data_IF_811980109154
#
_entry.id   IF_811980109154
#
_cell.length_a   1.000
_cell.length_b   1.000
_cell.length_c   1.000
_cell.angle_alpha   90.00
_cell.angle_beta   90.00
_cell.angle_gamma   90.00
#
_symmetry.space_group_name_H-M   'P 1'
#
loop_
_entity.id
_entity.type
_entity.pdbx_description
1 polymer ?
#
# COMPACT_ATOMS: atom_id res chain seq x y z
N UNK A 1 -91.96 30.82 -36.77
CA UNK A 1 -91.56 31.77 -36.84
C UNK A 1 -89.82 31.21 -36.39
N UNK A 2 -88.73 31.66 -37.59
CA UNK A 2 -87.24 31.57 -37.17
C UNK A 2 -87.17 30.17 -36.99
N UNK A 3 -85.98 29.31 -38.02
CA UNK A 3 -85.06 29.90 -38.43
C UNK A 3 -84.05 30.09 -36.94
N UNK A 4 -82.45 29.12 -36.71
CA UNK A 4 -81.77 28.91 -37.25
C UNK A 4 -80.51 28.24 -36.51
N UNK A 5 -79.81 27.16 -37.35
CA UNK A 5 -78.24 26.95 -37.41
C UNK A 5 -77.75 25.97 -36.20
N UNK A 6 -76.77 25.35 -36.82
CA UNK A 6 -76.01 24.22 -36.33
C UNK A 6 -74.66 25.15 -35.63
N UNK A 7 -74.37 24.96 -34.23
CA UNK A 7 -73.34 24.63 -34.13
C UNK A 7 -71.95 24.14 -33.70
N UNK A 8 -71.49 23.31 -34.35
CA UNK A 8 -70.75 22.26 -33.81
C UNK A 8 -70.02 22.96 -32.57
N UNK A 9 -69.61 22.43 -31.94
CA UNK A 9 -67.82 23.08 -30.81
C UNK A 9 -66.36 22.02 -31.52
N UNK A 10 -65.82 22.51 -31.56
CA UNK A 10 -64.64 21.83 -31.98
C UNK A 10 -63.83 22.00 -30.66
N UNK A 11 -63.80 20.81 -29.69
CA UNK A 11 -63.18 21.34 -28.43
C UNK A 11 -61.01 20.99 -28.87
N UNK A 12 -60.75 22.57 -29.07
CA UNK A 12 -59.20 22.02 -28.87
C UNK A 12 -58.66 21.75 -27.68
N UNK A 13 -58.25 20.96 -27.26
CA UNK A 13 -57.28 20.76 -26.06
C UNK A 13 -56.09 21.72 -26.37
N UNK A 14 -55.99 22.65 -26.18
CA UNK A 14 -54.48 23.41 -26.02
C UNK A 14 -53.50 22.52 -24.70
N UNK A 15 -52.81 21.38 -25.47
CA UNK A 15 -51.53 20.96 -24.54
C UNK A 15 -50.75 21.89 -23.88
N UNK A 16 -50.66 22.53 -23.30
CA UNK A 16 -49.45 23.34 -22.89
C UNK A 16 -48.74 22.30 -22.21
N UNK A 17 -47.48 22.09 -23.38
CA UNK A 17 -45.85 21.12 -22.71
C UNK A 17 -45.47 22.57 -22.17
N UNK A 18 -45.82 22.54 -20.69
CA UNK A 18 -44.55 23.22 -20.08
C UNK A 18 -43.33 22.63 -19.46
N UNK A 19 -41.85 22.86 -20.45
CA UNK A 19 -40.95 22.12 -20.27
C UNK A 19 -40.05 22.87 -19.26
N UNK A 20 -40.45 21.93 -18.44
CA UNK A 20 -39.76 22.18 -16.89
C UNK A 20 -38.30 21.63 -17.48
N UNK A 21 -37.31 22.62 -18.01
CA UNK A 21 -35.83 22.25 -17.74
C UNK A 21 -35.54 22.15 -16.33
N UNK A 22 -34.88 21.09 -16.13
CA UNK A 22 -34.09 20.65 -14.81
C UNK A 22 -32.92 21.20 -15.73
N UNK A 23 -32.41 22.30 -15.24
CA UNK A 23 -30.83 22.65 -14.95
C UNK A 23 -30.70 22.05 -13.94
N UNK A 24 -30.01 20.95 -13.78
CA UNK A 24 -29.08 20.93 -12.63
C UNK A 24 -27.96 21.45 -13.27
N UNK A 25 -27.88 22.17 -12.57
CA UNK A 25 -25.83 22.93 -12.41
C UNK A 25 -25.51 21.70 -11.98
N UNK A 26 -25.02 21.01 -12.76
CA UNK A 26 -23.77 19.73 -12.03
C UNK A 26 -23.25 20.68 -11.34
N UNK A 27 -22.95 20.79 -10.02
CA UNK A 27 -21.88 21.23 -9.58
C UNK A 27 -20.43 20.36 -10.18
N UNK A 28 -20.00 20.96 -10.60
CA UNK A 28 -18.61 20.08 -10.90
C UNK A 28 -17.82 19.55 -9.86
N UNK A 29 -18.03 18.11 -9.07
CA UNK A 29 -17.52 17.66 -8.29
C UNK A 29 -16.05 17.72 -8.13
N UNK A 30 -15.61 18.51 -6.97
CA UNK A 30 -13.96 18.52 -6.88
C UNK A 30 -13.33 17.49 -6.84
N UNK A 31 -12.40 17.03 -7.64
CA UNK A 31 -11.90 15.56 -7.42
C UNK A 31 -11.08 15.31 -6.40
N UNK A 32 -10.54 16.33 -6.01
CA UNK A 32 -9.96 16.22 -4.21
C UNK A 32 -10.32 17.65 -3.70
N UNK A 33 -10.70 17.38 -2.38
CA UNK A 33 -11.16 18.53 -1.40
C UNK A 33 -10.98 18.20 -0.16
N UNK A 34 -10.73 19.30 0.76
CA UNK A 34 -10.52 19.53 1.94
C UNK A 34 -12.09 19.61 2.72
N UNK A 35 -12.32 18.72 3.80
CA UNK A 35 -13.52 19.18 4.36
C UNK A 35 -13.00 18.95 6.05
N UNK A 36 -13.62 19.79 6.66
CA UNK A 36 -14.30 19.85 8.30
C UNK A 36 -14.98 18.84 8.83
N UNK A 37 -15.26 18.01 9.65
CA UNK A 37 -16.24 17.16 9.85
C UNK A 37 -15.69 17.08 11.79
N UNK A 38 -16.89 17.18 11.78
CA UNK A 38 -16.95 16.71 13.50
C UNK A 38 -17.17 15.19 13.54
N UNK A 39 -16.58 14.12 13.75
CA UNK A 39 -16.59 12.86 13.75
C UNK A 39 -17.19 12.34 15.44
N UNK A 40 -17.93 11.26 15.62
CA UNK A 40 -17.97 10.92 16.90
C UNK A 40 -17.70 9.14 17.29
N UNK A 41 -16.92 9.22 18.52
CA UNK A 41 -16.25 8.56 19.06
C UNK A 41 -16.90 8.01 20.13
N UNK A 42 -15.77 6.66 21.15
CA UNK A 42 -15.96 6.84 22.52
C UNK A 42 -15.14 7.58 23.40
N UNK A 43 -14.92 8.09 23.08
CA UNK A 43 -14.11 9.27 23.51
C UNK A 43 -14.75 10.64 23.06
N UNK A 44 -15.75 10.85 22.49
CA UNK A 44 -16.18 11.95 22.87
C UNK A 44 -16.89 12.44 21.01
N UNK A 45 -16.73 13.60 21.06
CA UNK A 45 -16.32 14.26 19.91
C UNK A 45 -14.91 15.29 19.27
N UNK A 46 -14.89 14.69 17.68
CA UNK A 46 -13.67 15.77 17.89
C UNK A 46 -13.71 16.60 16.01
N UNK A 47 -13.46 17.94 16.21
CA UNK A 47 -13.23 18.31 14.90
C UNK A 47 -11.83 17.94 14.18
N UNK A 48 -12.06 17.35 12.52
CA UNK A 48 -10.78 16.80 12.62
C UNK A 48 -11.13 17.36 10.39
N UNK A 49 -10.18 17.42 9.96
CA UNK A 49 -9.71 17.40 8.66
C UNK A 49 -9.47 16.60 7.81
N UNK A 50 -10.19 16.35 6.94
CA UNK A 50 -10.07 15.14 6.12
C UNK A 50 -9.71 15.58 4.79
N UNK A 51 -8.43 15.00 4.03
CA UNK A 51 -8.26 15.02 2.64
C UNK A 51 -9.01 14.15 1.81
N UNK A 52 -9.78 14.84 1.11
CA UNK A 52 -10.68 13.18 0.36
C UNK A 52 -10.19 13.41 -1.36
N UNK A 53 -10.32 12.54 -2.10
CA UNK A 53 -10.21 12.32 -3.30
C UNK A 53 -11.33 11.85 -3.55
N UNK A 54 -11.76 11.95 -4.94
CA UNK A 54 -12.72 10.67 -5.70
C UNK A 54 -12.26 10.21 -6.66
N UNK A 55 -12.34 8.85 -6.07
CA UNK A 55 -11.40 7.78 -7.63
C UNK A 55 -12.57 7.24 -8.27
N UNK A 56 -13.61 7.66 -8.76
CA UNK A 56 -13.96 7.87 -10.47
C UNK A 56 -13.40 8.74 -11.30
N UNK A 57 -12.80 9.87 -10.51
CA UNK A 57 -12.28 10.69 -11.88
C UNK A 57 -10.75 10.07 -12.11
N UNK A 58 -10.61 9.38 -13.33
CA UNK A 58 -9.65 9.05 -13.66
C UNK A 58 -8.42 9.81 -14.22
N UNK A 59 -8.19 10.70 -13.68
CA UNK A 59 -7.06 12.17 -13.78
C UNK A 59 -6.90 11.62 -12.42
N UNK A 60 -7.16 11.27 -11.05
CA UNK A 60 -6.82 10.85 -10.04
C UNK A 60 -5.97 9.59 -10.08
N UNK A 61 -4.64 9.63 -9.41
CA UNK A 61 -4.03 8.30 -9.11
C UNK A 61 -3.47 8.11 -7.67
N UNK A 62 -3.62 7.02 -6.82
CA UNK A 62 -2.61 6.82 -5.67
C UNK A 62 -1.50 6.23 -5.81
N UNK A 63 -0.42 6.91 -5.51
CA UNK A 63 1.09 6.00 -5.15
C UNK A 63 1.35 6.03 -4.34
N UNK A 64 2.36 4.88 -3.63
CA UNK A 64 3.42 4.68 -2.66
C UNK A 64 4.73 6.13 -3.25
N UNK A 65 5.65 6.67 -2.41
CA UNK A 65 6.37 7.47 -2.76
C UNK A 65 7.50 6.97 -1.87
N UNK A 66 8.53 6.87 -2.18
CA UNK A 66 9.41 6.54 -1.44
C UNK A 66 10.73 8.03 -1.30
N UNK A 67 10.91 7.86 0.20
CA UNK A 67 12.12 9.06 0.69
C UNK A 67 13.48 8.63 -0.38
N UNK A 68 13.39 9.98 -1.28
CA UNK A 68 14.46 10.42 -2.10
C UNK A 68 14.45 8.81 -3.31
N UNK A 69 13.31 8.21 -3.51
CA UNK A 69 13.50 7.19 -4.04
C UNK A 69 14.14 6.28 -3.96
N UNK A 70 14.35 5.88 -2.62
CA UNK A 70 14.98 4.58 -1.89
C UNK A 70 14.39 3.93 -0.76
N UNK A 71 14.73 2.59 -0.61
CA UNK A 71 14.70 2.19 0.50
C UNK A 71 15.53 2.30 1.70
N UNK A 72 14.69 2.30 2.90
CA UNK A 72 15.86 3.13 4.02
C UNK A 72 16.42 4.39 4.29
N UNK A 73 15.70 5.56 3.11
CA UNK A 73 16.08 6.88 3.03
C UNK A 73 14.60 7.67 3.73
N UNK A 74 14.94 8.34 4.34
CA UNK A 74 13.85 9.71 4.76
C UNK A 74 14.08 10.73 4.81
N UNK A 75 12.89 11.68 4.75
CA UNK A 75 13.20 13.11 4.57
C UNK A 75 11.57 13.70 4.91
N UNK A 76 11.43 14.53 4.83
CA UNK A 76 9.86 15.61 5.43
C UNK A 76 9.19 15.27 4.40
N UNK A 77 7.54 14.58 4.33
CA UNK A 77 6.74 14.13 4.15
C UNK A 77 6.26 15.48 3.16
N UNK A 78 6.60 16.95 2.95
CA UNK A 78 6.48 17.64 2.32
C UNK A 78 7.35 17.46 0.83
N UNK A 79 8.93 16.97 1.20
CA UNK A 79 9.88 16.84 0.65
C UNK A 79 9.43 15.99 -0.48
N UNK A 80 9.09 14.94 0.30
CA UNK A 80 8.39 13.44 -0.59
C UNK A 80 7.15 13.56 -1.58
N UNK A 81 6.19 13.92 -1.03
CA UNK A 81 5.29 15.00 -1.83
C UNK A 81 5.49 15.14 -2.94
N UNK A 82 6.20 16.57 -2.28
CA UNK A 82 6.62 17.33 -3.91
C UNK A 82 7.36 16.36 -4.99
N UNK A 83 8.09 15.45 -4.40
CA UNK A 83 8.77 14.60 -5.72
C UNK A 83 8.11 13.98 -6.34
N UNK A 84 7.03 13.54 -6.13
CA UNK A 84 6.15 13.01 -6.95
C UNK A 84 5.75 13.82 -7.83
N UNK A 85 5.60 14.91 -8.22
CA UNK A 85 5.30 15.97 -9.23
C UNK A 85 6.45 15.64 -10.28
N UNK A 86 5.75 15.55 -11.49
CA UNK A 86 6.47 15.74 -12.65
C UNK A 86 5.70 16.65 -13.87
N UNK A 87 6.37 16.65 -15.08
CA UNK A 87 5.86 17.35 -16.46
C UNK A 87 4.14 16.64 -16.68
N UNK A 88 3.94 15.16 -16.21
CA UNK A 88 2.72 14.67 -16.45
C UNK A 88 1.69 14.93 -15.43
N UNK A 89 2.39 14.85 -14.13
CA UNK A 89 1.26 14.83 -13.10
C UNK A 89 1.46 15.42 -12.13
N UNK A 90 1.06 15.75 -11.22
CA UNK A 90 0.81 16.90 -9.81
C UNK A 90 0.43 16.56 -8.79
N UNK A 91 1.48 16.50 -7.79
CA UNK A 91 1.26 15.52 -6.39
C UNK A 91 -0.02 16.73 -6.04
N UNK A 92 -0.93 16.19 -4.95
CA UNK A 92 -2.52 16.97 -4.96
C UNK A 92 -2.38 17.41 -2.98
N UNK A 93 -1.61 15.90 -2.76
CA UNK A 93 -1.79 15.43 -1.25
C UNK A 93 -0.83 14.50 -0.96
N UNK A 94 -0.86 14.34 0.22
CA UNK A 94 -0.33 13.02 1.11
C UNK A 94 0.13 12.49 2.76
N UNK A 95 0.35 11.65 2.98
CA UNK A 95 0.11 11.44 4.25
C UNK A 95 1.61 10.24 5.01
N UNK A 96 2.03 10.57 5.48
CA UNK A 96 3.01 9.20 5.97
C UNK A 96 2.40 8.13 6.16
N UNK A 97 3.26 6.96 5.49
CA UNK A 97 2.84 5.40 5.15
C UNK A 97 3.49 4.86 6.75
N UNK A 98 4.13 3.77 5.86
CA UNK A 98 4.60 2.53 6.83
C UNK A 98 5.45 3.35 8.47
N UNK A 99 5.57 2.53 9.32
CA UNK A 99 6.74 2.50 10.02
C UNK A 99 8.50 2.46 9.50
N UNK A 100 9.28 2.65 10.55
CA UNK A 100 10.32 2.46 10.58
C UNK A 100 11.31 2.63 11.54
N UNK A 101 12.38 2.93 11.08
CA UNK A 101 13.18 2.23 12.78
C UNK A 101 13.79 3.73 12.74
N UNK A 102 12.96 4.86 12.73
CA UNK A 102 13.43 6.16 13.13
C UNK A 102 14.86 7.01 14.30
N UNK A 103 14.84 5.66 15.06
CA UNK A 103 15.78 5.84 16.09
C UNK A 103 17.14 5.12 16.18
N UNK A 104 17.33 4.74 14.93
CA UNK A 104 18.61 3.61 14.80
C UNK A 104 19.12 3.63 13.35
N UNK A 105 18.37 2.57 12.45
CA UNK A 105 18.78 2.81 11.33
C UNK A 105 17.95 2.97 9.75
N UNK A 106 16.77 3.03 10.33
CA UNK A 106 15.84 4.05 9.75
C UNK A 106 15.14 3.10 8.28
N UNK A 107 15.46 1.66 8.62
CA UNK A 107 14.96 0.65 7.61
C UNK A 107 13.41 0.47 8.27
N UNK A 108 12.69 0.35 6.67
CA UNK A 108 11.01 0.08 6.89
C UNK A 108 10.82 -0.90 7.95
N UNK A 109 9.94 -1.41 8.19
CA UNK A 109 8.79 -2.09 9.11
C UNK A 109 7.34 -2.75 8.26
N UNK A 110 7.19 -2.27 7.08
CA UNK A 110 6.18 -2.60 6.50
C UNK A 110 6.03 -3.22 5.01
N UNK A 111 5.36 -3.81 4.49
CA UNK A 111 5.58 -4.45 3.16
C UNK A 111 5.57 -3.03 2.40
N UNK A 112 6.07 -2.80 1.38
CA UNK A 112 6.35 -1.50 0.50
C UNK A 112 6.56 -2.45 -1.26
N UNK A 113 5.41 -1.99 -1.87
CA UNK A 113 5.42 -2.64 -3.33
C UNK A 113 4.87 -1.32 -4.17
N UNK A 114 5.75 -1.14 -5.07
CA UNK A 114 5.72 -0.14 -6.27
C UNK A 114 5.55 -0.36 -7.62
N UNK A 115 5.00 -0.11 -8.43
CA UNK A 115 4.68 -0.93 -9.75
C UNK A 115 5.10 -1.75 -9.99
N UNK A 116 3.71 -2.37 -8.74
CA UNK A 116 3.90 -4.50 -9.13
C UNK A 116 4.87 -5.10 -8.48
N UNK A 117 6.25 -4.01 -7.75
CA UNK A 117 7.71 -4.65 -7.63
C UNK A 117 7.33 -5.29 -6.09
N UNK A 118 7.83 -5.96 -5.29
CA UNK A 118 8.19 -5.70 -3.98
C UNK A 118 9.33 -5.15 -3.38
N UNK A 119 9.40 -3.69 -3.69
CA UNK A 119 10.57 -3.06 -2.70
C UNK A 119 11.16 -3.49 -1.58
N UNK A 120 10.29 -3.80 -0.41
CA UNK A 120 10.35 -4.03 1.15
C UNK A 120 9.27 -5.25 1.42
N UNK A 121 9.48 -5.70 2.13
CA UNK A 121 8.51 -6.99 2.83
C UNK A 121 8.83 -6.92 4.12
N UNK A 122 7.55 -7.04 4.79
CA UNK A 122 7.28 -7.18 6.52
C UNK A 122 6.16 -7.95 6.31
N UNK A 123 6.51 -9.60 7.06
CA UNK A 123 4.94 -9.78 7.14
C UNK A 123 3.93 -9.56 8.48
N UNK A 124 4.13 -8.92 8.75
CA UNK A 124 3.30 -8.11 10.33
C UNK A 124 2.73 -7.26 9.88
N UNK A 125 1.31 -7.19 10.18
CA UNK A 125 0.52 -6.39 10.18
C UNK A 125 -0.48 -6.19 8.76
N UNK A 126 -1.73 -6.08 8.30
CA UNK A 126 -2.04 -5.55 7.16
C UNK A 126 -1.61 -4.77 5.92
N UNK A 127 -1.92 -4.55 4.72
CA UNK A 127 -1.70 -3.58 4.13
C UNK A 127 -2.60 -2.86 3.35
N UNK A 128 -2.57 -1.61 2.93
CA UNK A 128 -3.36 -0.99 2.18
C UNK A 128 -2.93 -1.47 0.60
N UNK A 129 -3.50 -2.03 -0.70
CA UNK A 129 -3.45 -2.68 -1.49
C UNK A 129 -4.53 -1.74 -2.53
N UNK A 130 -3.68 -0.89 -3.43
CA UNK A 130 -4.22 -0.32 -4.75
C UNK A 130 -4.02 -0.77 -5.96
N UNK A 131 -4.90 -1.43 -6.79
CA UNK A 131 -4.98 -2.03 -7.84
C UNK A 131 -4.42 -0.36 -8.95
N UNK A 132 -4.26 -1.42 -10.38
CA UNK A 132 -3.78 -0.31 -12.07
C UNK A 132 -5.35 0.35 -11.94
N UNK A 133 -6.04 -0.10 -11.21
CA UNK A 133 -7.37 0.64 -11.92
C UNK A 133 -8.09 1.45 -10.62
N UNK A 134 -7.07 1.75 -9.48
CA UNK A 134 -7.65 2.40 -8.33
C UNK A 134 -8.57 1.49 -7.57
N UNK A 135 -8.76 0.60 -7.65
CA UNK A 135 -9.68 -0.66 -6.63
C UNK A 135 -8.27 -0.51 -5.08
N UNK A 136 -9.18 0.15 -4.06
CA UNK A 136 -8.47 -0.57 -2.88
C UNK A 136 -8.82 -1.57 -2.19
N UNK A 137 -8.21 -2.26 -1.30
CA UNK A 137 -8.34 -2.74 -0.68
C UNK A 137 -7.26 -2.77 0.65
N UNK A 138 -8.07 -3.32 1.94
CA UNK A 138 -7.15 -3.81 3.12
C UNK A 138 -6.81 -5.62 3.21
N UNK A 139 -5.83 -6.08 2.89
CA UNK A 139 -5.43 -7.22 2.82
C UNK A 139 -4.28 -7.77 4.28
N UNK A 140 -4.62 -9.18 4.55
CA UNK A 140 -3.61 -9.89 5.24
C UNK A 140 -2.52 -10.04 4.46
N UNK A 141 -1.51 -9.62 3.62
CA UNK A 141 -1.22 -10.06 3.36
C UNK A 141 0.85 -10.58 3.87
N UNK A 142 0.52 -11.77 3.00
CA UNK A 142 1.92 -12.63 3.26
C UNK A 142 2.86 -12.70 1.99
N UNK A 143 3.87 -12.08 1.90
CA UNK A 143 4.77 -11.87 0.90
C UNK A 143 6.07 -13.49 1.12
N UNK A 144 6.57 -14.08 0.06
CA UNK A 144 7.46 -15.23 0.04
C UNK A 144 7.91 -15.00 -1.22
N UNK A 145 9.48 -15.23 -0.93
CA UNK A 145 10.56 -15.09 -2.20
C UNK A 145 11.21 -16.83 -2.65
N UNK A 146 11.08 -16.67 -3.43
CA UNK A 146 11.73 -18.18 -4.55
C UNK A 146 12.01 -17.42 -5.49
N UNK A 147 13.52 -18.81 -5.33
CA UNK A 147 14.38 -18.40 -6.07
C UNK A 147 15.05 -19.58 -6.86
N UNK A 148 15.54 -19.00 -8.46
CA UNK A 148 16.08 -20.29 -9.32
C UNK A 148 17.72 -20.17 -9.50
N UNK A 149 18.34 -21.08 -10.05
CA UNK A 149 19.51 -20.73 -10.83
C UNK A 149 19.66 -21.99 -12.12
N UNK A 150 20.26 -20.94 -13.28
CA UNK A 150 20.48 -21.92 -14.56
C UNK A 150 18.80 -22.15 -14.93
N UNK A 151 17.45 -21.68 -14.71
CA UNK A 151 16.26 -22.46 -15.32
C UNK A 151 15.56 -22.82 -14.13
N UNK A 152 16.27 -23.95 -13.17
CA UNK A 152 15.57 -24.70 -12.03
C UNK A 152 15.27 -23.76 -10.80
N UNK A 153 14.32 -24.30 -10.49
CA UNK A 153 13.51 -23.74 -9.93
C UNK A 153 12.95 -24.72 -8.87
N UNK A 154 12.68 -26.10 -8.68
CA UNK A 154 12.67 -26.55 -7.44
C UNK A 154 14.22 -27.10 -6.96
N UNK A 155 13.43 -27.56 -5.38
CA UNK A 155 14.83 -28.54 -4.82
C UNK A 155 15.31 -29.40 -5.39
N UNK A 156 16.89 -29.26 -5.79
CA UNK A 156 17.51 -28.94 -4.92
C UNK A 156 17.97 -27.91 -5.16
N UNK A 157 17.60 -26.94 -6.50
CA UNK A 157 18.34 -26.32 -7.44
C UNK A 157 17.48 -24.56 -6.98
N UNK A 158 16.58 -25.00 -6.32
CA UNK A 158 15.83 -23.57 -5.62
C UNK A 158 16.40 -23.32 -4.72
N UNK A 159 16.16 -21.30 -4.61
CA UNK A 159 16.51 -20.72 -3.36
C UNK A 159 15.63 -20.20 -2.51
N UNK A 160 16.00 -19.67 -1.67
CA UNK A 160 14.66 -18.48 -1.16
C UNK A 160 15.47 -17.65 -0.42
N UNK A 161 14.43 -16.12 0.63
CA UNK A 161 15.16 -14.99 0.88
C UNK A 161 13.90 -15.05 2.10
N UNK A 162 14.55 -14.32 3.13
CA UNK A 162 13.65 -13.70 4.15
C UNK A 162 13.15 -12.39 3.96
N UNK A 163 14.02 -12.04 3.29
CA UNK A 163 13.30 -10.31 2.73
C UNK A 163 13.93 -9.39 1.59
N UNK A 164 13.86 -8.44 1.10
CA UNK A 164 14.52 -7.51 0.29
C UNK A 164 14.72 -6.22 1.17
N UNK A 165 15.85 -5.90 0.81
CA UNK A 165 15.96 -4.62 1.16
C UNK A 165 16.10 -4.42 2.25
N UNK A 166 16.32 -5.10 3.62
CA UNK A 166 16.22 -4.99 4.54
C UNK A 166 17.54 -6.11 5.27
N UNK A 167 18.59 -5.48 6.25
CA UNK A 167 19.41 -6.02 6.45
C UNK A 167 18.90 -6.46 7.82
N UNK A 168 19.50 -7.88 8.22
CA UNK A 168 19.36 -8.44 9.44
C UNK A 168 20.96 -8.93 9.77
N UNK A 169 21.09 -8.75 10.99
CA UNK A 169 22.70 -9.23 11.56
C UNK A 169 22.10 -10.69 11.93
N UNK A 170 21.38 -11.26 11.67
CA UNK A 170 20.88 -12.93 12.22
C UNK A 170 21.76 -13.69 11.56
N UNK A 171 22.80 -14.82 11.58
CA UNK A 171 23.13 -15.02 10.73
C UNK A 171 22.56 -16.61 9.70
N UNK A 172 21.62 -16.58 10.47
CA UNK A 172 20.34 -17.54 9.28
C UNK A 172 19.66 -16.59 8.32
N UNK A 173 19.92 -15.39 8.33
CA UNK A 173 18.98 -15.09 7.54
C UNK A 173 19.77 -14.68 5.89
N UNK A 174 18.95 -15.26 4.67
CA UNK A 174 19.04 -15.14 3.56
C UNK A 174 18.53 -14.01 3.28
N UNK A 175 19.52 -12.63 2.48
CA UNK A 175 18.96 -11.38 2.07
C UNK A 175 19.33 -10.76 1.09
N UNK A 176 17.97 -10.44 -0.08
CA UNK A 176 18.28 -9.82 -1.05
C UNK A 176 18.17 -7.87 -1.47
N UNK A 177 19.30 -7.60 -1.66
CA UNK A 177 19.43 -6.73 -2.15
C UNK A 177 19.78 -5.90 -3.51
N UNK A 178 18.37 -4.57 -3.69
CA UNK A 178 18.57 -4.19 -5.21
C UNK A 178 19.04 -2.50 -5.03
N UNK A 179 19.22 -2.03 -6.53
CA UNK A 179 19.82 -0.86 -6.14
C UNK A 179 18.98 0.30 -5.33
N UNK A 180 17.12 0.02 -5.83
CA UNK A 180 16.70 1.02 -4.50
C UNK A 180 17.28 1.07 -2.55
N UNK A 181 18.52 -0.35 -2.85
CA UNK A 181 18.85 0.04 -1.31
C UNK A 181 19.40 1.08 -1.05
N UNK A 182 19.01 1.98 0.06
CA UNK A 182 20.05 2.78 0.63
C UNK A 182 19.81 2.77 2.31
N UNK A 183 19.74 2.15 2.90
CA UNK A 183 20.01 1.89 4.02
C UNK A 183 21.62 0.98 4.74
N UNK A 184 21.78 0.70 5.79
CA UNK A 184 22.68 0.62 6.46
C UNK A 184 23.56 -0.77 6.04
N UNK A 185 24.98 -0.16 5.45
CA UNK A 185 25.91 -1.32 4.82
C UNK A 185 27.06 -1.55 6.10
N UNK A 186 26.83 -2.29 7.54
CA UNK A 186 27.69 -2.83 8.42
C UNK A 186 28.66 -3.52 7.99
N UNK A 187 29.98 -4.08 8.63
CA UNK A 187 30.58 -4.95 8.63
C UNK A 187 30.17 -5.84 8.77
N UNK A 188 30.52 -7.25 7.92
CA UNK A 188 29.92 -8.84 8.07
C UNK A 188 30.89 -9.93 7.38
N UNK A 189 30.36 -11.48 7.64
CA UNK A 189 31.07 -12.40 7.33
C UNK A 189 30.01 -13.22 5.89
N UNK A 190 28.68 -12.85 6.23
CA UNK A 190 28.17 -13.02 5.02
C UNK A 190 28.67 -13.28 3.62
N UNK A 191 28.62 -14.78 3.04
CA UNK A 191 28.95 -14.78 1.94
C UNK A 191 27.77 -13.81 0.93
N UNK A 192 28.52 -12.87 0.14
CA UNK A 192 27.86 -12.17 -0.77
C UNK A 192 27.66 -12.83 -2.64
N UNK A 193 26.84 -13.00 -2.80
CA UNK A 193 26.59 -12.91 -4.30
C UNK A 193 26.38 -12.36 -5.32
N UNK A 194 26.73 -11.88 -5.87
CA UNK A 194 26.06 -10.62 -6.61
C UNK A 194 26.10 -11.28 -8.28
N UNK A 195 24.89 -10.47 -8.31
CA UNK A 195 24.14 -11.27 -9.64
C UNK A 195 23.70 -9.89 -10.66
N UNK A 196 24.37 -9.83 -11.68
CA UNK A 196 24.64 -8.76 -12.49
C UNK A 196 23.66 -9.28 -13.90
N UNK A 197 22.83 -8.32 -14.55
CA UNK A 197 22.31 -8.43 -15.76
C UNK A 197 21.50 -10.08 -15.50
N UNK A 198 21.08 -10.60 -14.70
CA UNK A 198 20.94 -11.98 -14.15
C UNK A 198 21.54 -13.29 -14.05
N UNK A 199 22.91 -13.00 -14.22
CA UNK A 199 23.95 -13.72 -14.23
C UNK A 199 24.78 -13.55 -12.94
N UNK A 200 25.53 -14.72 -12.25
CA UNK A 200 26.13 -14.85 -11.17
C UNK A 200 27.81 -14.45 -11.04
N UNK A 201 28.36 -13.36 -11.06
CA UNK A 201 29.54 -12.67 -11.46
C UNK A 201 30.32 -12.73 -10.31
N UNK A 202 29.97 -12.81 -8.80
CA UNK A 202 31.01 -12.84 -7.95
C UNK A 202 30.60 -13.43 -6.78
N UNK A 203 31.15 -14.33 -5.91
CA UNK A 203 31.10 -14.75 -4.75
C UNK A 203 32.25 -14.19 -3.79
N UNK A 204 31.53 -13.59 -2.73
CA UNK A 204 32.82 -13.22 -1.61
C UNK A 204 32.45 -13.29 -0.36
N UNK A 205 33.44 -13.47 0.56
CA UNK A 205 32.83 -12.80 2.22
C UNK A 205 32.87 -11.37 2.57
N UNK A 206 31.64 -10.97 3.07
CA UNK A 206 31.74 -9.57 3.67
C UNK A 206 31.78 -8.18 2.54
N UNK A 207 31.65 -8.79 1.36
CA UNK A 207 31.36 -7.71 0.11
C UNK A 207 29.87 -7.30 0.41
N UNK A 208 29.87 -5.91 -0.12
CA UNK A 208 28.69 -5.03 -0.10
C UNK A 208 28.09 -4.26 -1.31
N UNK A 209 28.44 -5.33 -2.40
CA UNK A 209 28.48 -4.64 -3.77
C UNK A 209 27.10 -4.72 -4.36
N UNK A 210 26.04 -3.93 -4.89
CA UNK A 210 25.02 -4.51 -5.45
C UNK A 210 24.90 -3.78 -7.09
N UNK A 211 24.94 -4.41 -7.86
CA UNK A 211 24.65 -4.65 -9.19
C UNK A 211 23.81 -4.10 -9.76
N UNK A 212 24.18 -2.46 -10.65
CA UNK A 212 23.11 -1.74 -10.81
C UNK A 212 22.09 -2.27 -12.08
N UNK A 213 22.30 -3.23 -12.44
CA UNK A 213 20.89 -3.99 -13.65
C UNK A 213 20.67 -5.29 -12.65
N UNK A 214 20.57 -5.45 -11.51
CA UNK A 214 21.03 -7.18 -10.62
C UNK A 214 20.66 -6.57 -9.37
N UNK A 215 20.72 -7.86 -8.54
CA UNK A 215 20.68 -7.77 -7.10
C UNK A 215 21.94 -7.90 -6.37
N UNK A 216 22.22 -8.37 -5.12
CA UNK A 216 23.03 -8.62 -4.20
C UNK A 216 22.17 -9.79 -3.03
N UNK A 217 22.42 -10.99 -2.99
CA UNK A 217 22.36 -12.08 -2.02
C UNK A 217 23.22 -11.91 -1.01
N UNK A 218 23.13 -11.98 0.55
CA UNK A 218 23.79 -12.02 1.29
C UNK A 218 23.74 -13.30 2.24
N UNK A 219 23.95 -14.47 2.61
CA UNK A 219 23.82 -15.86 2.95
C UNK A 219 24.41 -16.50 3.56
N UNK A 220 24.77 -16.79 4.61
CA UNK A 220 25.78 -18.19 5.35
C UNK A 220 24.50 -19.49 5.51
N UNK A 221 23.58 -19.36 4.84
CA UNK A 221 23.25 -20.45 4.58
C UNK A 221 23.92 -21.47 3.57
N UNK A 222 24.51 -22.53 3.42
CA UNK A 222 25.42 -23.24 2.30
C UNK A 222 24.75 -23.78 1.92
N UNK A 223 23.08 -24.34 1.95
CA UNK A 223 22.10 -25.19 0.59
C UNK A 223 21.85 -23.98 -0.41
N UNK A 224 21.74 -22.60 0.04
CA UNK A 224 21.60 -21.37 -0.50
C UNK A 224 22.66 -21.25 -1.62
N UNK A 225 23.71 -20.51 -0.53
CA UNK A 225 25.53 -20.54 -1.51
C UNK A 225 25.77 -21.36 -2.84
N UNK A 226 25.50 -22.38 -2.56
CA UNK A 226 25.92 -23.63 -3.51
C UNK A 226 24.88 -23.91 -4.45
N UNK A 227 23.71 -23.21 -4.87
CA UNK A 227 22.90 -23.21 -6.06
C UNK A 227 23.39 -22.04 -6.61
N UNK A 228 24.36 -21.11 -6.20
CA UNK A 228 25.01 -20.24 -7.08
C UNK A 228 26.36 -20.83 -7.47
N UNK A 229 26.65 -20.45 -9.02
CA UNK A 229 27.41 -20.61 -9.88
C UNK A 229 27.84 -19.42 -10.44
N UNK A 230 29.09 -19.41 -10.59
CA UNK A 230 29.80 -18.10 -11.54
C UNK A 230 29.51 -18.48 -12.70
N UNK A 231 29.03 -17.64 -13.59
CA UNK A 231 28.89 -17.88 -15.12
C UNK A 231 27.00 -18.21 -15.20
N UNK A 232 26.19 -18.80 -14.61
CA UNK A 232 25.00 -19.06 -14.34
C UNK A 232 23.75 -18.27 -14.59
N UNK A 233 23.18 -18.19 -14.55
CA UNK A 233 22.01 -17.34 -14.78
C UNK A 233 21.13 -17.54 -12.75
N UNK A 234 20.71 -16.75 -11.87
CA UNK A 234 20.27 -16.43 -11.28
C UNK A 234 18.93 -15.54 -11.67
N UNK A 235 17.49 -15.82 -10.59
CA UNK A 235 16.46 -15.09 -10.33
C UNK A 235 15.70 -15.72 -9.33
N UNK A 236 14.87 -14.01 -9.30
CA UNK A 236 13.87 -14.60 -7.93
C UNK A 236 12.19 -13.93 -8.31
N UNK A 237 11.64 -14.28 -7.63
CA UNK A 237 9.96 -14.09 -7.61
C UNK A 237 9.64 -13.88 -6.21
N UNK A 238 8.48 -13.27 -6.46
CA UNK A 238 7.89 -13.51 -5.06
C UNK A 238 6.23 -13.85 -5.41
N UNK A 239 5.84 -14.57 -3.96
CA UNK A 239 4.36 -14.93 -4.27
C UNK A 239 3.35 -14.85 -2.79
N UNK A 240 2.40 -14.52 -3.08
CA UNK A 240 1.73 -13.83 -2.25
C UNK A 240 0.77 -14.69 -1.74
N UNK A 241 0.15 -14.29 -0.33
CA UNK A 241 -0.55 -15.53 0.24
C UNK A 241 -1.37 -14.60 1.42
N UNK A 242 -2.79 -14.95 1.96
CA UNK A 242 -3.48 -14.32 3.27
C UNK A 242 -2.30 -15.21 4.74
N UNK A 243 -1.72 -13.69 4.86
CA UNK A 243 -1.29 -13.65 6.10
C UNK A 243 -2.15 -14.54 7.46
N UNK A 244 -1.90 -15.16 8.28
CA UNK A 244 -2.39 -15.79 9.43
C UNK A 244 -2.03 -15.36 10.46
N UNK A 245 -0.74 -14.55 10.39
CA UNK A 245 -0.46 -14.18 11.55
C UNK A 245 0.12 -14.63 13.06
N UNK A 246 0.37 -16.20 11.99
CA UNK A 246 1.13 -17.35 12.90
C UNK A 246 2.89 -17.64 12.34
N UNK A 247 3.20 -18.53 13.22
CA UNK A 247 4.60 -18.83 13.08
C UNK A 247 4.99 -19.50 11.58
N UNK A 248 4.11 -20.38 10.48
CA UNK A 248 4.24 -20.32 9.80
C UNK A 248 4.34 -19.24 8.45
N UNK A 249 3.21 -18.26 9.01
CA UNK A 249 3.72 -17.11 8.15
C UNK A 249 1.97 -16.75 7.51
N UNK A 250 1.39 -17.96 6.90
CA UNK A 250 0.32 -17.83 5.58
C UNK A 250 -0.29 -19.21 5.77
N UNK A 251 -1.53 -18.93 5.39
CA UNK A 251 -2.96 -19.50 5.23
C UNK A 251 -2.54 -20.70 4.34
N UNK A 252 -1.74 -20.86 3.42
CA UNK A 252 -1.73 -21.45 2.17
C UNK A 252 -2.47 -20.74 0.72
N UNK A 253 -3.87 -19.90 1.51
CA UNK A 253 -4.30 -19.36 0.68
C UNK A 253 -3.63 -17.88 -0.23
N UNK A 254 -3.86 -18.37 -1.42
CA UNK A 254 -3.00 -17.16 -2.59
C UNK A 254 -3.89 -16.24 -2.46
N UNK A 255 -2.81 -15.04 -2.65
CA UNK A 255 -3.53 -13.47 -2.69
C UNK A 255 -2.99 -13.43 -4.41
N UNK A 256 -4.46 -12.72 -4.96
CA UNK A 256 -4.48 -12.32 -6.37
C UNK A 256 -3.86 -10.63 -6.66
N UNK A 257 -2.63 -10.82 -6.70
CA UNK A 257 -1.87 -9.36 -7.14
C UNK A 257 -1.28 -9.01 -8.16
N UNK A 258 -1.56 -10.05 -9.71
CA UNK A 258 -1.03 -9.68 -10.90
C UNK A 258 -1.58 -7.85 -11.04
N UNK A 259 -3.14 -7.52 -10.97
CA UNK A 259 -3.16 -6.27 -11.57
C UNK A 259 -2.88 -5.13 -9.74
N UNK A 260 -2.57 -5.74 -8.83
CA UNK A 260 -1.72 -4.39 -7.20
C UNK A 260 -0.24 -4.01 -8.01
N UNK A 261 -0.66 -2.62 -7.92
CA UNK A 261 0.12 -1.70 -8.55
C UNK A 261 1.24 -1.05 -7.18
N UNK A 262 0.35 -0.68 -6.37
CA UNK A 262 0.77 -0.26 -5.10
C UNK A 262 0.14 -0.80 -4.19
N UNK A 263 1.24 -1.18 -2.87
CA UNK A 263 0.99 -1.63 -1.35
C UNK A 263 2.06 -0.87 -0.34
N UNK A 264 1.05 -0.17 0.47
CA UNK A 264 1.84 -0.23 1.79
C UNK A 264 1.22 -0.42 3.03
N UNK A 265 2.26 -1.36 3.52
CA UNK A 265 2.14 -2.12 4.44
C UNK A 265 2.32 -1.24 6.06
N UNK A 266 1.35 -1.08 6.84
CA UNK A 266 1.30 -0.43 8.08
C UNK A 266 0.24 -1.12 9.33
N UNK A 267 -0.89 -1.23 9.13
CA UNK A 267 -1.69 -1.75 10.09
C UNK A 267 -2.09 -1.15 11.35
N UNK A 268 -2.36 -1.57 12.86
CA UNK A 268 -3.37 -3.27 12.11
C UNK A 268 -4.89 -1.98 11.04
N UNK A 269 -5.39 -3.43 10.81
CA UNK A 269 -6.88 -2.95 9.94
C UNK A 269 -7.77 -2.25 10.90
N UNK A 270 -8.40 -1.19 10.89
CA UNK A 270 -9.21 -0.18 11.49
C UNK A 270 -10.55 -0.69 11.02
N UNK A 271 -10.94 -1.11 9.44
CA UNK A 271 -12.16 -1.25 9.40
C UNK A 271 -12.24 -2.72 7.90
N UNK A 272 -13.01 -3.43 7.78
CA UNK A 272 -13.19 -4.40 6.99
C UNK A 272 -14.51 -4.37 7.05
N UNK A 273 -15.11 -4.35 5.29
CA UNK A 273 -16.53 -4.12 4.75
C UNK A 273 -17.43 -3.68 5.64
N UNK A 274 -16.70 -2.65 5.69
CA UNK A 274 -17.59 -1.22 6.71
C UNK A 274 -17.81 -2.16 7.91
N UNK A 275 -17.06 -2.89 8.89
CA UNK A 275 -17.21 -3.09 9.88
C UNK A 275 -15.90 -3.03 10.85
N UNK A 276 -15.96 -2.37 12.10
CA UNK A 276 -14.69 -2.60 12.94
C UNK A 276 -13.74 -3.37 13.30
N UNK A 277 -12.84 -3.52 12.92
CA UNK A 277 -11.70 -4.36 13.26
C UNK A 277 -10.82 -4.36 13.91
N UNK A 278 -9.82 -2.90 14.06
CA UNK A 278 -8.74 -2.83 14.87
C UNK A 278 -8.28 -3.40 16.22
N UNK A 279 -8.28 -4.94 15.94
CA UNK A 279 -7.39 -5.35 16.79
C UNK A 279 -6.01 -6.27 16.10
N UNK A 280 -5.21 -5.21 16.78
CA UNK A 280 -3.75 -4.89 16.41
C UNK A 280 -2.98 -6.30 17.11
N UNK A 281 -3.52 -6.70 18.14
CA UNK A 281 -3.39 -8.20 18.49
C UNK A 281 -2.99 -9.38 17.67
N UNK A 282 -4.23 -9.74 17.00
CA UNK A 282 -4.91 -10.22 16.03
C UNK A 282 -4.07 -10.23 14.67
N UNK A 283 -3.05 -9.21 14.52
CA UNK A 283 -2.12 -8.81 12.95
C UNK A 283 -1.01 -9.03 13.49
N UNK A 284 -0.13 -9.23 14.32
CA UNK A 284 1.36 -9.69 15.11
C UNK A 284 1.60 -8.60 15.75
N UNK A 285 0.74 -7.57 16.22
CA UNK A 285 1.40 -6.33 17.29
C UNK A 285 1.63 -6.49 18.37
N UNK A 286 2.54 -6.18 19.13
CA UNK A 286 2.76 -6.22 20.57
C UNK A 286 3.28 -5.57 21.21
N UNK A 287 3.57 -4.23 20.83
CA UNK A 287 3.60 -3.05 21.08
C UNK A 287 3.12 -2.15 21.65
N UNK A 288 3.17 -2.01 23.15
CA UNK A 288 2.11 -0.89 23.72
C UNK A 288 1.55 0.30 22.96
N UNK A 289 2.35 0.77 22.50
CA UNK A 289 2.27 2.18 21.28
C UNK A 289 1.50 1.86 20.48
N UNK A 290 0.88 1.05 20.05
CA UNK A 290 0.44 0.08 18.66
C UNK A 290 -1.21 -0.30 19.92
N UNK A 291 -0.57 -1.41 20.44
CA UNK A 291 -2.06 -2.33 21.10
C UNK A 291 -3.14 -1.46 22.33
N UNK A 292 -2.19 -0.57 22.65
CA UNK A 292 -3.07 0.32 23.68
C UNK A 292 -3.03 1.55 23.93
N UNK A 293 -1.91 2.06 24.04
CA UNK A 293 -2.02 3.31 23.68
C UNK A 293 -2.57 4.96 23.18
N UNK A 294 -3.29 5.69 23.49
CA UNK A 294 -3.38 6.63 22.64
C UNK A 294 -2.49 7.59 22.21
N UNK A 295 -2.17 7.73 20.61
CA UNK A 295 -1.23 8.66 20.28
C UNK A 295 -1.85 9.91 19.21
N UNK A 296 -0.91 10.46 18.33
CA UNK A 296 -1.47 11.00 17.19
C UNK A 296 -1.11 9.87 15.88
N UNK A 297 -2.39 9.83 15.17
CA UNK A 297 -2.49 8.44 14.57
C UNK A 297 -2.66 9.43 12.88
N UNK A 298 -2.18 8.46 11.73
CA UNK A 298 -2.87 9.04 10.53
C UNK A 298 -3.75 7.77 10.50
N UNK A 299 -4.99 7.90 9.20
CA UNK A 299 -5.54 7.07 9.11
C UNK A 299 -5.91 7.61 7.02
N UNK A 300 -5.43 6.32 6.17
CA UNK A 300 -6.08 6.20 5.31
C UNK A 300 -7.02 5.06 4.90
N UNK A 301 -8.34 5.60 4.43
CA UNK A 301 -9.28 4.51 4.02
C UNK A 301 -10.31 4.70 3.07
N UNK A 302 -10.77 4.02 2.40
CA UNK A 302 -12.03 4.38 1.36
C UNK A 302 -13.74 4.04 1.35
N UNK A 303 -14.37 4.55 1.16
CA UNK A 303 -15.79 4.72 1.13
C UNK A 303 -16.24 4.15 0.17
N UNK A 304 -17.70 3.33 0.59
CA UNK A 304 -18.45 2.07 -0.48
C UNK A 304 -18.39 3.32 -1.82
N UNK A 305 -18.39 4.44 -1.74
CA UNK A 305 -18.65 5.17 -3.00
C UNK A 305 -17.59 5.34 -3.87
N UNK A 306 -16.33 4.79 -3.47
CA UNK A 306 -14.92 5.25 -4.06
C UNK A 306 -14.58 6.03 -4.17
N UNK A 307 -14.44 6.78 -2.50
CA UNK A 307 -13.59 7.75 -2.35
C UNK A 307 -12.69 7.69 -1.28
N UNK A 308 -11.46 8.25 -1.36
CA UNK A 308 -10.31 7.96 -0.56
C UNK A 308 -10.14 8.90 0.75
N UNK A 309 -10.17 8.88 1.53
CA UNK A 309 -10.01 10.13 2.72
C UNK A 309 -8.44 9.71 3.40
N UNK A 310 -7.75 10.55 3.24
CA UNK A 310 -6.86 10.78 4.65
C UNK A 310 -6.68 11.72 6.05
N UNK A 311 -6.43 11.42 7.12
CA UNK A 311 -6.70 12.52 7.91
C UNK A 311 -5.48 12.20 9.03
N UNK A 312 -5.05 13.07 9.78
CA UNK A 312 -4.31 12.98 11.07
C UNK A 312 -5.51 12.98 12.43
N UNK A 313 -5.31 12.45 13.49
CA UNK A 313 -5.60 12.55 14.56
C UNK A 313 -5.30 12.42 15.46
N UNK A 314 -5.39 13.18 16.38
CA UNK A 314 -4.40 13.62 17.98
C UNK A 314 -5.24 12.85 19.10
N UNK A 315 -4.53 12.13 20.04
CA UNK A 315 -4.42 11.69 21.35
C UNK A 315 -6.15 10.37 21.37
N UNK A 316 -5.67 9.59 20.53
CA UNK A 316 -6.81 8.17 19.83
C UNK A 316 -6.07 7.03 20.11
N UNK A 317 -6.76 5.76 20.38
CA UNK A 317 -6.07 4.94 20.18
C UNK A 317 -6.58 3.49 18.66
N UNK A 318 -5.83 3.10 18.37
CA UNK A 318 -6.27 2.41 17.40
C UNK A 318 -7.73 1.98 17.11
N UNK A 319 -8.19 1.22 18.13
CA UNK A 319 -10.02 1.63 18.35
C UNK A 319 -10.31 2.42 18.35
N UNK A 320 -10.05 3.42 19.04
CA UNK A 320 -10.70 4.42 18.63
C UNK A 320 -10.49 5.56 16.98
N UNK A 321 -10.01 5.25 16.75
CA UNK A 321 -9.38 5.60 15.23
C UNK A 321 -10.13 4.81 14.22
N UNK A 322 -10.09 3.24 14.60
CA UNK A 322 -11.44 2.60 13.66
C UNK A 322 -12.51 2.97 13.60
N UNK A 323 -13.33 3.31 15.27
CA UNK A 323 -14.52 4.12 15.40
C UNK A 323 -14.76 5.96 14.40
N UNK A 324 -13.75 6.41 14.21
CA UNK A 324 -13.56 7.59 13.79
C UNK A 324 -13.80 7.23 12.17
N UNK A 325 -12.67 5.82 11.70
CA UNK A 325 -12.87 6.07 10.66
C UNK A 325 -14.76 5.36 9.82
N UNK A 326 -15.15 4.69 10.98
CA UNK A 326 -16.58 4.63 10.22
C UNK A 326 -17.11 5.28 10.49
N UNK A 327 -16.76 6.42 11.60
CA UNK A 327 -17.65 7.68 11.16
C UNK A 327 -17.66 8.31 9.76
N UNK A 328 -16.80 8.65 9.56
CA UNK A 328 -16.23 9.00 8.13
C UNK A 328 -17.02 8.46 7.21
N UNK A 329 -17.39 7.18 7.46
CA UNK A 329 -18.34 6.24 6.32
C UNK A 329 -17.02 5.11 5.22
N UNK A 330 -15.59 5.06 6.30
CA UNK A 330 -15.36 4.26 5.47
C UNK A 330 -15.71 2.69 5.62
N UNK A 331 -15.28 2.33 4.23
CA UNK A 331 -15.31 0.45 4.62
C UNK A 331 -13.84 -0.57 4.07
N UNK A 332 -12.62 0.11 4.39
CA UNK A 332 -11.65 -0.40 4.16
C UNK A 332 -10.93 0.50 4.94
#
# INVERSE_FOLDING_TARGET
>A
MKSRQAMRILFVILLVMTSIQFTSVAQAHKSVWKENRTVTYTGGNKNISVLWADLKDDKIRIDAVLARGKIGATDALSTIVQSASNTDATAVGGINGTFFNAYADMQPSGTLMLDGEVLHMANTGSVLAISGDNTVSVDPLFVKIVGGTNGQWDWPYSWYSWNINHYYTDSAATMIFTPEYAGPRPSHDFTAIEVDKGVVIKKSTGSFNIPADGFLVLTKDVNVSKVFEIGKTADYKTKYYVNNYTTTGHAGINLDYDNIRTVIGAGPTLVKNGMLKADAGAEGFTEGKITSSAATRSLIGITADNRLGMTVVSGVTVKQLGEIALSLGMVE
#
